data_IF_928436878729
#
_entry.id   IF_928436878729
#
_cell.length_a   1.000
_cell.length_b   1.000
_cell.length_c   1.000
_cell.angle_alpha   90.00
_cell.angle_beta   90.00
_cell.angle_gamma   90.00
#
_symmetry.space_group_name_H-M   'P 1'
#
loop_
_entity.id
_entity.type
_entity.pdbx_description
1 polymer ?
#
# COMPACT_ATOMS: atom_id res chain seq x y z
N UNK A 1 -24.81 -3.71 -5.74
CA UNK A 1 -23.29 -3.12 -5.75
C UNK A 1 -23.44 -2.07 -6.46
N UNK A 2 -24.02 -1.15 -6.46
CA UNK A 2 -24.13 0.47 -7.03
C UNK A 2 -23.84 0.95 -5.34
N UNK A 3 -24.71 0.92 -4.85
CA UNK A 3 -24.57 1.66 -3.30
C UNK A 3 -23.14 1.08 -2.72
N UNK A 4 -21.90 0.16 -3.18
CA UNK A 4 -20.96 0.02 -2.41
C UNK A 4 -19.90 1.13 -3.42
N UNK A 5 -19.95 2.27 -4.61
CA UNK A 5 -19.17 2.83 -5.08
C UNK A 5 -19.10 4.00 -4.27
N UNK A 6 -19.71 4.61 -3.39
CA UNK A 6 -19.60 5.70 -2.48
C UNK A 6 -19.10 5.62 -1.15
N UNK A 7 -18.92 4.35 -1.18
CA UNK A 7 -18.12 4.16 0.14
C UNK A 7 -17.15 4.64 0.47
N UNK A 8 -16.51 5.41 1.34
CA UNK A 8 -15.36 5.91 1.31
C UNK A 8 -14.34 4.21 2.44
N UNK A 9 -13.27 3.57 2.38
CA UNK A 9 -12.71 3.03 3.14
C UNK A 9 -11.64 3.75 3.87
N UNK A 10 -11.88 3.82 4.96
CA UNK A 10 -11.03 5.11 5.72
C UNK A 10 -9.74 4.22 5.93
N UNK A 11 -8.95 5.28 6.10
CA UNK A 11 -7.09 4.89 6.35
C UNK A 11 -7.29 3.88 7.23
N UNK A 12 -6.21 2.95 7.73
CA UNK A 12 -5.61 2.67 8.63
C UNK A 12 -4.16 3.42 9.12
N UNK A 13 -4.35 4.62 9.99
CA UNK A 13 -2.91 5.34 10.41
C UNK A 13 -2.99 6.02 11.90
N UNK A 14 -1.91 6.27 11.98
CA UNK A 14 -1.17 6.72 13.05
C UNK A 14 0.12 7.46 12.92
N UNK A 15 0.40 8.53 14.03
CA UNK A 15 1.91 8.60 14.30
C UNK A 15 2.92 7.81 14.47
N UNK A 16 4.23 8.00 13.89
CA UNK A 16 5.13 7.17 14.21
C UNK A 16 5.30 5.47 13.40
N UNK A 17 4.72 5.74 11.86
CA UNK A 17 4.58 4.31 11.31
C UNK A 17 6.19 3.94 10.72
N UNK A 18 6.51 2.94 10.94
CA UNK A 18 7.59 2.67 10.28
C UNK A 18 7.00 2.25 8.74
N UNK A 19 6.22 1.92 8.20
CA UNK A 19 6.15 1.79 6.61
C UNK A 19 4.21 2.05 6.87
N UNK A 20 3.57 2.97 5.94
CA UNK A 20 2.75 2.96 5.55
C UNK A 20 2.36 2.60 3.99
N UNK A 21 1.58 1.21 4.15
CA UNK A 21 0.88 0.70 2.62
C UNK A 21 -0.03 1.41 1.94
N UNK A 22 0.44 1.45 0.44
CA UNK A 22 -0.63 2.17 -0.07
C UNK A 22 -1.20 1.68 -1.38
N UNK A 23 -2.18 0.95 -1.26
CA UNK A 23 -2.88 0.46 -2.22
C UNK A 23 -3.19 1.16 -3.33
N UNK A 24 -3.89 0.73 -4.30
CA UNK A 24 -4.49 1.58 -5.62
C UNK A 24 -5.60 2.41 -5.32
N UNK A 25 -6.76 1.32 -5.41
CA UNK A 25 -8.24 2.59 -4.73
C UNK A 25 -9.18 0.33 -3.98
N UNK A 26 -9.91 0.96 -3.71
CA UNK A 26 -10.80 0.37 -2.92
C UNK A 26 -11.70 -0.64 -3.83
N UNK A 27 -11.51 -1.95 -3.74
CA UNK A 27 -12.01 -2.61 -4.75
C UNK A 27 -13.55 -2.47 -4.18
N UNK A 28 -14.41 -3.09 -5.05
CA UNK A 28 -16.01 -3.74 -4.74
C UNK A 28 -15.65 -4.35 -3.36
N UNK A 29 -15.32 -5.07 -3.04
CA UNK A 29 -15.68 -5.63 -1.88
C UNK A 29 -14.56 -5.30 -0.77
N UNK A 30 -13.35 -4.63 -0.81
CA UNK A 30 -12.79 -3.41 0.45
C UNK A 30 -13.88 -2.40 0.51
N UNK A 31 -14.73 -1.98 -0.21
CA UNK A 31 -15.54 -0.74 -0.37
C UNK A 31 -17.08 -1.54 0.09
N UNK A 32 -17.27 -2.94 0.01
CA UNK A 32 -18.81 -3.70 1.12
C UNK A 32 -18.37 -3.86 2.48
N UNK A 33 -16.73 -3.74 2.51
CA UNK A 33 -16.64 -4.43 3.94
C UNK A 33 -15.73 -3.38 4.80
N UNK A 34 -15.56 -2.18 4.12
CA UNK A 34 -14.62 -1.49 4.97
C UNK A 34 -13.17 -1.83 5.41
N UNK A 35 -12.71 -2.86 4.78
CA UNK A 35 -11.22 -3.38 4.89
C UNK A 35 -10.19 -3.85 3.53
N UNK A 36 -9.09 -3.08 4.02
CA UNK A 36 -8.18 -3.37 2.76
C UNK A 36 -7.99 -4.10 2.17
N UNK A 37 -7.46 -4.44 1.00
CA UNK A 37 -7.55 -6.10 0.44
C UNK A 37 -8.47 -7.25 0.90
N UNK A 38 -9.99 -6.89 1.03
CA UNK A 38 -10.77 -7.84 1.11
C UNK A 38 -11.08 -9.15 0.22
N UNK A 39 -10.34 -9.00 -0.80
CA UNK A 39 -11.10 -9.36 -1.74
C UNK A 39 -10.68 -11.06 -2.11
N UNK A 40 -11.29 -12.43 -1.45
CA UNK A 40 -10.68 -13.57 -2.59
C UNK A 40 -9.26 -13.44 -3.25
N UNK A 41 -8.07 -13.84 -2.62
CA UNK A 41 -7.18 -14.43 -4.03
C UNK A 41 -6.12 -13.14 -3.68
N UNK A 42 -6.40 -11.70 -3.17
CA UNK A 42 -5.45 -10.83 -2.74
C UNK A 42 -4.44 -11.13 -1.77
N UNK A 43 -3.22 -11.42 -2.10
CA UNK A 43 -1.78 -11.82 -2.01
C UNK A 43 -1.30 -10.98 -0.23
N UNK A 44 -1.89 -9.78 -0.27
CA UNK A 44 -1.53 -8.14 0.62
C UNK A 44 -1.44 -8.84 2.01
N UNK A 45 -2.53 -9.80 2.53
CA UNK A 45 -2.40 -10.33 4.01
C UNK A 45 -1.46 -11.61 4.23
N UNK A 46 -1.62 -12.58 3.13
CA UNK A 46 -0.50 -13.58 3.29
C UNK A 46 0.93 -13.29 3.07
N UNK A 47 1.28 -12.68 1.62
CA UNK A 47 2.43 -11.46 1.88
C UNK A 47 3.17 -11.20 2.75
N UNK A 48 2.19 -10.22 3.41
CA UNK A 48 2.56 -9.66 4.96
C UNK A 48 3.05 -10.65 6.06
N UNK A 49 2.42 -11.51 6.30
CA UNK A 49 2.62 -12.12 7.19
C UNK A 49 4.11 -13.28 6.54
N UNK A 50 4.14 -13.53 5.54
CA UNK A 50 5.00 -14.75 5.23
C UNK A 50 6.45 -13.66 4.82
N UNK A 51 6.48 -12.09 4.77
CA UNK A 51 7.63 -11.42 4.73
C UNK A 51 8.19 -10.72 6.35
N UNK A 52 7.60 -11.46 7.44
CA UNK A 52 7.48 -11.37 8.58
C UNK A 52 7.31 -9.95 9.31
N UNK A 53 6.42 -9.39 8.71
CA UNK A 53 6.03 -7.86 9.31
C UNK A 53 4.89 -8.03 10.31
N UNK A 54 3.76 -9.46 10.44
CA UNK A 54 3.06 -9.46 11.06
C UNK A 54 3.57 -11.38 11.75
N UNK A 55 3.31 -11.36 13.24
CA UNK A 55 3.87 -12.89 13.60
C UNK A 55 2.78 -14.25 13.25
N UNK A 56 1.49 -13.43 12.85
CA UNK A 56 0.45 -14.00 12.41
C UNK A 56 -0.51 -13.50 11.19
N UNK A 57 -0.77 -14.49 10.30
CA UNK A 57 -1.97 -14.06 9.42
C UNK A 57 -2.92 -13.61 9.65
N UNK A 58 -3.05 -12.34 9.56
CA UNK A 58 -3.93 -11.35 9.65
C UNK A 58 -5.03 -11.67 8.81
N UNK A 59 -6.36 -11.54 9.49
CA UNK A 59 -7.69 -11.70 8.41
C UNK A 59 -7.89 -9.80 8.55
N UNK A 60 -8.30 -9.57 7.13
CA UNK A 60 -8.75 -7.69 6.49
C UNK A 60 -9.64 -7.44 7.76
N UNK A 61 -10.09 -7.94 8.58
CA UNK A 61 -10.78 -7.14 9.53
C UNK A 61 -10.35 -6.85 10.78
N UNK A 62 -9.27 -7.55 10.70
CA UNK A 62 -8.29 -7.47 12.29
C UNK A 62 -6.99 -5.87 11.92
N UNK A 63 -7.39 -5.55 10.62
CA UNK A 63 -6.55 -4.30 9.78
C UNK A 63 -5.79 -3.20 10.94
N UNK A 64 -6.97 -3.37 12.23
CA UNK A 64 -6.35 -1.99 13.33
C UNK A 64 -5.22 -2.41 13.60
N UNK A 65 -4.99 -3.98 14.15
CA UNK A 65 -3.96 -4.61 14.70
C UNK A 65 -2.31 -4.27 13.70
N UNK A 66 -2.75 -3.32 12.71
CA UNK A 66 -1.26 -3.15 11.83
C UNK A 66 -0.87 -1.97 12.73
N UNK A 67 -1.70 -1.01 13.36
CA UNK A 67 -0.80 -0.04 14.16
C UNK A 67 -0.06 -0.51 15.19
N UNK A 68 -0.33 -1.57 16.37
CA UNK A 68 0.64 -1.61 16.95
C UNK A 68 2.17 -2.38 16.60
N UNK A 69 2.09 -2.59 15.14
CA UNK A 69 3.29 -2.98 14.70
C UNK A 69 3.94 -2.06 13.93
N UNK A 70 3.23 -0.87 14.13
CA UNK A 70 4.00 0.45 13.22
C UNK A 70 3.78 0.24 11.83
N UNK A 71 2.70 -0.03 11.47
CA UNK A 71 2.15 -0.66 9.67
C UNK A 71 1.29 0.60 9.99
N UNK A 72 0.84 1.22 8.71
CA UNK A 72 -0.50 1.76 8.64
C UNK A 72 -0.82 1.49 7.00
N UNK A 73 -2.37 1.61 6.49
CA UNK A 73 -2.61 1.20 4.78
C UNK A 73 -3.61 2.17 4.59
N UNK A 74 -3.53 2.59 3.27
CA UNK A 74 -3.72 3.75 2.88
C UNK A 74 -3.89 3.12 1.29
N UNK A 75 -5.00 4.26 0.49
CA UNK A 75 -4.99 4.53 -1.09
C UNK A 75 -4.72 5.31 -1.58
N UNK A 76 -4.18 5.26 -2.79
CA UNK A 76 -3.50 6.01 -4.01
C UNK A 76 -5.22 7.15 -4.00
N UNK A 77 -6.02 6.41 -4.95
CA UNK A 77 -7.46 6.86 -4.88
C UNK A 77 -8.55 6.58 -3.84
N UNK A 78 -9.31 7.46 -3.55
CA UNK A 78 -10.35 7.34 -2.64
C UNK A 78 -11.24 6.56 -3.17
N UNK A 79 -11.62 6.64 -4.98
CA UNK A 79 -13.04 6.33 -5.61
C UNK A 79 -12.66 4.85 -5.62
N UNK A 80 -13.75 3.92 -5.15
CA UNK A 80 -13.91 2.40 -5.14
C UNK A 80 -14.41 2.03 -6.69
N UNK A 81 -13.71 1.26 -7.44
CA UNK A 81 -14.11 0.59 -8.97
C UNK A 81 -13.96 -1.01 -8.55
N UNK A 82 -14.53 -1.68 -9.74
CA UNK A 82 -14.43 -2.90 -9.80
C UNK A 82 -12.95 -3.55 -9.97
N UNK A 83 -12.45 -2.60 -11.04
CA UNK A 83 -11.22 -2.75 -11.67
C UNK A 83 -10.06 -1.57 -11.68
N UNK A 84 -9.49 -1.52 -11.48
CA UNK A 84 -8.23 -0.35 -11.26
C UNK A 84 -7.85 0.29 -12.47
N UNK A 85 -7.98 -0.49 -13.67
CA UNK A 85 -8.23 0.05 -14.87
C UNK A 85 -9.55 0.76 -15.36
N UNK A 86 -10.24 1.30 -14.49
CA UNK A 86 -11.57 2.07 -14.64
C UNK A 86 -11.48 3.43 -13.90
N UNK A 87 -9.75 3.10 -13.50
CA UNK A 87 -9.02 5.22 -13.24
C UNK A 87 -8.40 5.28 -14.09
N UNK A 88 -9.21 6.93 -13.95
CA UNK A 88 -8.39 7.76 -14.96
C UNK A 88 -6.77 8.33 -14.66
N UNK A 89 -5.69 8.80 -15.85
CA UNK A 89 -4.77 9.16 -15.15
C UNK A 89 -4.68 10.58 -14.40
N UNK A 90 -6.06 11.48 -14.36
CA UNK A 90 -5.70 12.29 -13.71
C UNK A 90 -6.31 12.11 -12.25
N UNK A 91 -7.24 11.17 -11.77
CA UNK A 91 -7.52 10.55 -11.08
C UNK A 91 -6.38 9.93 -9.90
N UNK A 92 -5.40 9.33 -10.96
CA UNK A 92 -4.04 9.12 -9.76
C UNK A 92 -2.98 9.98 -9.95
N UNK A 93 -3.03 10.96 -10.72
CA UNK A 93 -2.36 12.73 -10.65
C UNK A 93 -2.72 13.22 -9.23
N UNK A 94 -3.91 13.49 -9.13
CA UNK A 94 -4.99 13.96 -7.94
C UNK A 94 -4.93 12.93 -6.56
N UNK A 95 -4.88 11.53 -6.86
CA UNK A 95 -4.51 10.72 -5.72
C UNK A 95 -3.07 10.69 -5.26
N UNK A 96 -2.45 11.08 -6.22
CA UNK A 96 -0.78 11.47 -5.58
C UNK A 96 -0.91 12.51 -4.81
N UNK A 97 -0.98 13.46 -5.38
CA UNK A 97 -0.88 14.90 -4.40
C UNK A 97 -1.36 14.72 -3.32
N UNK A 98 -2.55 14.34 -3.07
CA UNK A 98 -3.22 13.69 -1.76
C UNK A 98 -2.45 12.77 -0.83
N UNK A 99 -1.66 11.82 -1.28
CA UNK A 99 -1.27 10.51 -0.88
C UNK A 99 0.44 11.59 -0.39
N UNK A 100 0.69 12.79 -1.13
CA UNK A 100 2.34 13.34 -0.82
C UNK A 100 1.56 14.09 0.66
N UNK A 101 0.63 15.07 0.28
CA UNK A 101 0.27 15.62 1.70
C UNK A 101 0.05 14.40 2.96
N UNK A 102 -0.60 13.61 2.82
CA UNK A 102 -0.97 12.64 3.99
C UNK A 102 0.28 11.96 4.53
N UNK A 103 1.66 11.71 3.72
CA UNK A 103 2.81 11.07 4.08
C UNK A 103 3.64 12.26 4.31
N UNK A 104 3.74 13.31 3.94
CA UNK A 104 4.05 14.80 4.78
C UNK A 104 3.43 14.93 6.10
N UNK A 105 2.42 14.49 6.52
CA UNK A 105 1.79 14.81 7.73
C UNK A 105 2.09 13.88 8.60
N UNK A 106 2.10 13.00 7.76
CA UNK A 106 2.25 11.12 8.77
C UNK A 106 3.20 10.60 9.33
N UNK A 107 4.17 11.43 8.37
CA UNK A 107 5.85 11.53 8.00
C UNK A 107 6.23 9.78 8.49
N UNK A 108 5.48 8.92 7.82
CA UNK A 108 6.08 7.37 8.13
C UNK A 108 7.49 7.14 7.37
N UNK A 109 8.28 6.01 7.92
CA UNK A 109 9.93 6.08 7.55
C UNK A 109 9.57 5.43 6.32
N UNK A 110 9.08 4.61 5.80
CA UNK A 110 8.55 4.04 4.28
C UNK A 110 7.17 4.34 3.97
N UNK A 111 7.05 5.05 3.36
CA UNK A 111 5.89 5.13 2.06
C UNK A 111 6.04 3.72 0.96
N UNK A 112 4.93 2.99 0.89
CA UNK A 112 5.25 1.71 0.45
C UNK A 112 4.67 1.25 -0.62
N UNK A 113 4.42 1.67 -2.08
CA UNK A 113 3.04 1.75 -3.63
C UNK A 113 3.41 0.09 -3.70
N UNK A 114 2.10 0.31 -3.46
CA UNK A 114 1.87 -1.29 -3.95
C UNK A 114 1.18 -1.59 -5.26
N UNK A 115 2.17 -1.92 -6.19
CA UNK A 115 1.94 -1.76 -7.81
C UNK A 115 2.56 -0.67 -8.34
N UNK A 116 3.58 -1.39 -9.45
CA UNK A 116 4.45 -0.31 -10.20
C UNK A 116 3.39 0.62 -10.87
N UNK A 117 2.67 0.10 -11.75
CA UNK A 117 2.07 1.33 -12.47
C UNK A 117 0.97 2.22 -12.05
N UNK A 118 0.72 2.32 -10.51
CA UNK A 118 -0.20 2.81 -9.91
C UNK A 118 0.87 4.22 -9.20
N UNK A 119 1.84 3.71 -9.05
CA UNK A 119 3.00 4.59 -8.66
C UNK A 119 3.65 5.48 -9.82
N UNK A 120 3.54 5.03 -10.73
CA UNK A 120 4.19 5.27 -11.99
C UNK A 120 3.04 6.83 -12.73
N UNK A 121 2.06 6.29 -12.22
CA UNK A 121 1.00 7.41 -12.85
C UNK A 121 0.61 8.27 -11.59
N UNK A 122 0.77 8.16 -10.36
CA UNK A 122 0.87 8.74 -9.17
C UNK A 122 1.55 10.08 -9.21
N UNK A 123 2.52 9.30 -9.62
CA UNK A 123 4.09 10.43 -9.34
C UNK A 123 4.96 10.74 -10.86
N UNK A 124 4.19 10.51 -11.69
CA UNK A 124 4.90 11.08 -13.31
C UNK A 124 5.87 10.09 -13.17
N UNK A 125 6.67 9.10 -12.20
CA UNK A 125 8.10 8.17 -12.68
C UNK A 125 7.42 7.02 -13.44
N UNK A 126 7.69 7.88 -14.99
CA UNK A 126 7.52 6.24 -16.08
C UNK A 126 8.57 5.16 -16.20
N UNK A 127 9.84 5.48 -15.02
CA UNK A 127 11.06 4.55 -15.21
C UNK A 127 11.20 3.80 -14.14
N UNK A 128 10.02 3.65 -12.64
CA UNK A 128 9.99 3.23 -11.65
C UNK A 128 10.21 1.60 -11.71
N UNK A 129 10.92 1.38 -10.98
CA UNK A 129 10.75 -0.31 -10.68
C UNK A 129 10.29 -1.02 -9.45
N UNK A 130 9.72 -2.46 -9.19
CA UNK A 130 10.19 -2.74 -7.86
C UNK A 130 11.40 -2.42 -7.54
N UNK A 131 11.23 -2.32 -5.94
CA UNK A 131 12.39 -1.97 -4.82
C UNK A 131 12.37 -0.72 -4.48
N UNK A 132 13.50 -0.11 -3.55
CA UNK A 132 13.54 1.44 -3.41
C UNK A 132 13.49 2.34 -4.12
N UNK A 133 13.30 3.78 -4.27
CA UNK A 133 13.04 4.78 -4.95
C UNK A 133 14.06 5.75 -4.59
N UNK A 134 14.60 6.36 -5.85
CA UNK A 134 15.69 7.71 -5.24
C UNK A 134 14.70 8.94 -4.48
N UNK A 135 12.83 8.82 -5.09
CA UNK A 135 12.22 10.04 -4.55
C UNK A 135 11.93 9.33 -2.95
N UNK A 136 12.28 10.78 -2.49
CA UNK A 136 11.46 11.03 -1.12
C UNK A 136 9.90 11.77 -0.81
N UNK A 137 9.23 11.73 -0.12
CA UNK A 137 8.43 12.67 0.22
C UNK A 137 8.70 13.16 1.38
N UNK A 138 9.23 14.08 1.87
CA UNK A 138 9.27 14.84 3.24
C UNK A 138 10.85 14.00 3.42
N UNK A 139 11.09 13.55 4.71
CA UNK A 139 11.38 12.90 5.17
C UNK A 139 11.08 11.04 4.91
N UNK A 140 10.15 10.79 4.74
CA UNK A 140 9.60 9.64 4.07
C UNK A 140 10.33 8.81 2.92
N UNK A 141 11.06 7.75 3.26
CA UNK A 141 11.81 7.18 2.14
C UNK A 141 10.33 6.25 1.04
N UNK A 142 10.74 6.06 -0.13
CA UNK A 142 10.05 5.54 -1.19
C UNK A 142 10.47 4.18 -1.79
N UNK A 143 8.83 3.14 -1.43
CA UNK A 143 9.42 1.64 -2.23
C UNK A 143 8.40 1.46 -2.90
N UNK A 144 8.46 0.69 -3.80
CA UNK A 144 7.29 0.42 -4.69
C UNK A 144 7.56 -1.31 -4.48
N UNK A 145 6.18 -1.85 -4.53
CA UNK A 145 5.94 -3.12 -4.35
C UNK A 145 5.11 -3.73 -5.28
N UNK A 146 4.88 -5.37 -5.64
CA UNK A 146 4.60 -5.94 -6.77
C UNK A 146 3.38 -5.83 -6.24
N UNK A 147 2.21 -5.57 -7.09
CA UNK A 147 0.42 -5.59 -6.70
C UNK A 147 0.01 -7.11 -6.16
N UNK A 148 -0.43 -7.28 -5.21
CA UNK A 148 -0.94 -8.21 -4.75
C UNK A 148 -2.31 -9.01 -5.45
N UNK A 149 -2.41 -8.74 -6.43
CA UNK A 149 -4.26 -9.34 -7.15
C UNK A 149 -3.55 -10.73 -7.69
N UNK A 150 -4.18 -11.43 -7.31
CA UNK A 150 -4.10 -12.67 -8.00
C UNK A 150 -4.06 -12.71 -9.58
N UNK A 151 -3.91 -11.69 -10.07
CA UNK A 151 -4.52 -11.49 -11.65
C UNK A 151 -3.03 -11.13 -12.09
N UNK A 152 -1.79 -11.16 -11.17
CA UNK A 152 -0.75 -10.94 -11.20
C UNK A 152 0.19 -12.00 -11.68
N UNK A 153 -0.04 -12.51 -12.56
CA UNK A 153 1.18 -13.69 -13.14
C UNK A 153 2.65 -13.77 -12.91
N UNK A 154 3.27 -12.63 -13.02
CA UNK A 154 4.89 -12.49 -13.04
C UNK A 154 4.83 -12.32 -11.36
N UNK A 155 4.68 -12.56 -10.94
CA UNK A 155 4.63 -13.09 -9.18
C UNK A 155 4.37 -13.60 -8.29
N UNK A 156 4.71 -14.85 -7.95
CA UNK A 156 4.06 -15.36 -6.59
C UNK A 156 4.18 -15.13 -5.37
N UNK A 157 3.28 -15.54 -4.55
CA UNK A 157 3.14 -15.21 -2.76
C UNK A 157 4.92 -15.24 -3.04
N UNK A 158 5.74 -16.12 -2.77
CA UNK A 158 7.19 -16.36 -1.85
C UNK A 158 7.54 -15.13 -3.39
N UNK A 159 7.83 -14.88 -4.35
CA UNK A 159 8.86 -13.46 -4.69
C UNK A 159 7.95 -12.59 -4.19
N UNK A 160 7.31 -11.78 -3.87
CA UNK A 160 6.37 -11.02 -3.35
C UNK A 160 6.70 -10.96 -1.42
N UNK A 161 6.94 -12.05 -0.98
CA UNK A 161 7.04 -11.92 0.54
C UNK A 161 8.71 -11.20 0.31
N UNK A 162 9.44 -11.77 -0.37
CA UNK A 162 11.01 -11.38 -0.93
C UNK A 162 11.35 -9.68 -0.44
N UNK A 163 10.43 -9.52 -1.25
CA UNK A 163 10.28 -8.02 -1.48
C UNK A 163 10.07 -7.68 -0.42
N UNK A 164 8.92 -7.80 -0.04
CA UNK A 164 8.63 -7.01 1.44
C UNK A 164 9.23 -6.94 2.40
N UNK A 165 9.61 -8.31 2.88
CA UNK A 165 11.38 -8.56 3.53
C UNK A 165 12.07 -7.76 3.55
N UNK A 166 12.70 -7.26 2.18
CA UNK A 166 13.69 -6.45 2.04
C UNK A 166 12.99 -4.99 2.38
N UNK A 167 12.05 -4.43 2.54
CA UNK A 167 11.46 -3.54 3.00
C UNK A 167 11.46 -3.47 4.67
N UNK A 168 10.74 -4.66 5.08
CA UNK A 168 10.80 -4.98 6.21
C UNK A 168 12.43 -4.38 6.90
N UNK A 169 13.35 -5.09 6.41
CA UNK A 169 14.99 -4.80 7.05
C UNK A 169 15.33 -3.46 6.71
N UNK A 170 14.62 -2.75 5.74
CA UNK A 170 15.32 -1.37 5.24
C UNK A 170 14.28 -0.89 6.85
N UNK A 171 12.94 -0.71 6.98
CA UNK A 171 12.12 -0.39 7.64
C UNK A 171 12.35 -0.36 9.17
N UNK A 172 12.85 -1.28 9.65
CA UNK A 172 13.32 -1.65 11.07
C UNK A 172 14.88 -1.79 11.21
N UNK A 173 15.75 -1.59 10.25
CA UNK A 173 16.71 -0.85 10.92
C UNK A 173 17.27 -0.41 11.52
N UNK A 174 18.49 -0.42 12.34
CA UNK A 174 19.03 1.00 13.19
C UNK A 174 19.04 2.04 12.19
N UNK A 175 18.54 3.30 13.11
CA UNK A 175 19.04 4.29 11.85
C UNK A 175 19.96 4.50 12.43
N UNK A 176 20.87 4.96 11.57
CA UNK A 176 22.78 5.88 11.95
C UNK A 176 22.10 6.70 12.75
N UNK A 177 23.06 6.95 13.78
CA UNK A 177 23.20 8.12 13.95
C UNK A 177 23.90 9.59 13.09
N UNK A 178 23.31 10.36 12.64
CA UNK A 178 23.94 11.70 12.31
C UNK A 178 25.19 12.17 12.94
#
# INVERSE_FOLDING_TARGET
>A
MEAARDRLVPDVVADGLHVLFCGINPGLMTAATGHHFARPGNRFWPVLHLSGFTPRLLRPAEQGELLSYGLGITNVVARATARADELTAEEYVAGGRLLTAKVTELRPRWLAVVGVTAYRSAFGDRTARVGPQERAIGDSRVWVLPNPSGLNAHWTAATMAEEFARLRQAAFAPQDPD
#
